data_IF_742683297646
#
_entry.id   IF_742683297646
#
_cell.length_a   1.000
_cell.length_b   1.000
_cell.length_c   1.000
_cell.angle_alpha   90.00
_cell.angle_beta   90.00
_cell.angle_gamma   90.00
#
_symmetry.space_group_name_H-M   'P 1'
#
loop_
_entity.id
_entity.type
_entity.pdbx_description
1 polymer ?
#
# COMPACT_ATOMS: atom_id res chain seq x y z
N UNK A 1 -20.73 6.97 20.30
CA UNK A 1 -20.62 7.14 19.37
C UNK A 1 -19.89 5.96 18.59
N UNK A 2 -20.55 4.99 17.29
CA UNK A 2 -19.74 4.04 17.12
C UNK A 2 -19.11 4.78 15.35
N UNK A 3 -18.33 4.42 15.39
CA UNK A 3 -17.31 4.37 14.67
C UNK A 3 -16.29 3.67 13.16
N UNK A 4 -17.01 3.53 11.98
CA UNK A 4 -16.37 2.60 11.09
C UNK A 4 -15.59 2.97 10.12
N UNK A 5 -14.13 2.19 10.45
CA UNK A 5 -13.09 3.01 9.56
C UNK A 5 -12.60 2.17 8.36
N UNK A 6 -12.21 2.46 6.95
CA UNK A 6 -11.79 1.99 6.16
C UNK A 6 -10.80 2.27 5.90
N UNK A 7 -9.54 1.85 5.72
CA UNK A 7 -8.28 2.25 5.25
C UNK A 7 -7.84 1.80 4.17
N UNK A 8 -6.68 2.51 3.38
CA UNK A 8 -5.54 1.61 2.61
C UNK A 8 -6.43 0.91 1.22
N UNK A 9 -7.28 1.38 0.38
CA UNK A 9 -8.23 1.08 -0.31
C UNK A 9 -7.24 0.73 -1.56
N UNK A 10 -6.28 1.73 -1.71
CA UNK A 10 -5.44 2.10 -2.95
C UNK A 10 -6.26 1.61 -4.73
N UNK A 11 -7.30 2.38 -4.50
CA UNK A 11 -7.88 1.78 -6.08
C UNK A 11 -7.32 2.36 -7.22
N UNK A 12 -7.28 1.84 -8.25
CA UNK A 12 -6.36 1.95 -9.11
C UNK A 12 -4.98 0.77 -9.10
N UNK A 13 -4.96 0.41 -8.32
CA UNK A 13 -3.52 -0.63 -8.04
C UNK A 13 -3.29 -1.44 -8.79
N UNK A 14 -2.52 -1.88 -9.76
CA UNK A 14 -2.72 -3.18 -10.49
C UNK A 14 -1.66 -3.83 -10.69
N UNK A 15 -1.75 -5.06 -10.80
CA UNK A 15 -0.43 -5.96 -10.61
C UNK A 15 -0.93 -7.32 -11.87
N UNK A 16 0.17 -8.17 -11.92
CA UNK A 16 0.39 -9.20 -12.90
C UNK A 16 -0.78 -9.14 -13.99
N UNK A 17 -0.41 -9.82 -15.08
CA UNK A 17 -0.96 -9.22 -16.45
C UNK A 17 -2.37 -10.06 -16.64
N UNK A 18 -2.64 -10.36 -16.31
CA UNK A 18 -4.34 -10.84 -16.36
C UNK A 18 -5.32 -9.63 -16.24
N UNK A 19 -6.01 -9.37 -17.57
CA UNK A 19 -7.33 -8.88 -17.67
C UNK A 19 -8.88 -9.65 -17.12
N UNK A 20 -9.97 -9.03 -17.13
CA UNK A 20 -11.43 -9.18 -17.04
C UNK A 20 -11.73 -9.17 -18.47
N UNK A 21 -12.90 -9.92 -18.65
CA UNK A 21 -13.78 -9.35 -19.95
C UNK A 21 -13.32 -8.07 -20.86
N UNK A 22 -13.47 -7.39 -19.25
CA UNK A 22 -14.00 -5.87 -20.02
C UNK A 22 -12.78 -5.31 -20.55
N UNK A 23 -11.59 -5.98 -20.53
CA UNK A 23 -10.00 -5.42 -20.41
C UNK A 23 -9.53 -4.23 -19.48
N UNK A 24 -10.06 -4.51 -17.85
CA UNK A 24 -9.51 -3.95 -16.76
C UNK A 24 -8.21 -5.05 -16.20
N UNK A 25 -7.63 -4.30 -16.14
CA UNK A 25 -6.44 -5.51 -14.82
C UNK A 25 -7.35 -6.17 -13.43
N UNK A 26 -7.32 -7.63 -13.48
CA UNK A 26 -7.93 -7.95 -12.80
C UNK A 26 -7.42 -7.87 -11.27
N UNK A 27 -6.14 -7.61 -10.84
CA UNK A 27 -6.03 -7.15 -9.55
C UNK A 27 -6.71 -5.60 -9.49
N UNK A 28 -6.83 -4.18 -10.23
CA UNK A 28 -7.14 -3.77 -9.70
C UNK A 28 -8.62 -3.64 -9.51
N UNK A 29 -9.26 -4.48 -10.70
CA UNK A 29 -10.54 -4.71 -9.89
C UNK A 29 -11.14 -5.81 -8.69
N UNK A 30 -10.19 -6.23 -8.52
CA UNK A 30 -10.26 -7.18 -7.03
C UNK A 30 -10.34 -6.09 -6.05
N UNK A 31 -9.23 -5.11 -5.95
CA UNK A 31 -9.11 -4.03 -5.06
C UNK A 31 -10.72 -3.34 -4.95
N UNK A 32 -11.41 -3.12 -5.94
CA UNK A 32 -12.25 -2.10 -6.51
C UNK A 32 -13.40 -3.24 -5.45
N UNK A 33 -13.99 -4.50 -6.07
CA UNK A 33 -14.95 -5.13 -5.21
C UNK A 33 -14.28 -5.42 -3.70
N UNK A 34 -13.31 -5.48 -3.57
CA UNK A 34 -12.76 -5.36 -1.88
C UNK A 34 -12.79 -4.14 -0.94
N UNK A 35 -12.80 -2.46 -1.66
CA UNK A 35 -13.34 -1.85 -1.46
C UNK A 35 -14.78 -1.56 -1.06
N UNK A 36 -15.80 -1.63 -2.04
CA UNK A 36 -17.18 -1.99 -2.18
C UNK A 36 -17.22 -3.15 -1.11
N UNK A 37 -16.95 -3.56 -1.31
CA UNK A 37 -17.42 -4.76 0.43
C UNK A 37 -16.95 -4.16 1.53
N UNK A 38 -15.55 -3.65 1.71
CA UNK A 38 -15.37 -2.97 3.12
C UNK A 38 -16.16 -2.31 3.59
N UNK A 39 -17.05 -1.17 2.47
CA UNK A 39 -18.10 -0.18 2.42
C UNK A 39 -19.44 -0.85 3.17
N UNK A 40 -19.79 -1.53 2.80
CA UNK A 40 -21.15 -2.36 3.00
C UNK A 40 -20.88 -3.31 4.26
N UNK A 41 -19.50 -3.42 4.40
CA UNK A 41 -19.50 -4.39 5.59
C UNK A 41 -19.64 -2.90 7.10
N UNK A 42 -18.74 -1.42 6.87
CA UNK A 42 -18.73 -1.06 7.60
C UNK A 42 -20.19 -0.26 7.56
N UNK A 43 -21.18 -0.49 7.33
CA UNK A 43 -22.58 0.04 7.17
C UNK A 43 -23.30 -1.00 7.41
N UNK A 44 -23.21 -2.16 7.54
CA UNK A 44 -23.48 -3.11 8.16
C UNK A 44 -23.10 -3.31 9.66
N UNK A 45 -22.11 -2.38 10.05
CA UNK A 45 -22.45 -2.48 11.65
C UNK A 45 -22.84 -1.20 12.39
N UNK A 46 -24.05 -0.24 11.53
CA UNK A 46 -24.70 0.45 11.98
C UNK A 46 -23.86 1.64 12.61
N UNK A 47 -22.94 2.24 11.58
CA UNK A 47 -22.02 3.38 12.35
C UNK A 47 -22.86 4.64 12.62
N UNK A 48 -22.45 5.53 13.40
CA UNK A 48 -23.05 6.89 13.18
C UNK A 48 -22.27 7.76 11.92
N UNK A 49 -20.87 7.40 11.97
CA UNK A 49 -19.97 7.83 11.34
C UNK A 49 -18.64 6.74 10.15
N UNK A 50 -18.85 6.77 9.28
CA UNK A 50 -17.76 6.28 8.63
C UNK A 50 -16.32 7.49 8.57
N UNK A 51 -15.10 6.92 8.74
CA UNK A 51 -13.90 7.79 7.96
C UNK A 51 -13.14 6.68 7.48
N UNK A 52 -12.54 7.33 6.40
CA UNK A 52 -11.58 6.97 5.54
C UNK A 52 -10.27 7.39 5.92
N UNK A 53 -9.48 6.33 5.96
CA UNK A 53 -8.17 6.72 6.56
C UNK A 53 -6.78 6.91 6.19
N UNK A 54 -7.22 7.43 4.58
CA UNK A 54 -6.17 7.53 3.41
C UNK A 54 -5.49 6.60 2.68
N UNK A 55 -4.87 7.12 1.57
CA UNK A 55 -4.86 6.16 0.66
C UNK A 55 -5.51 5.00 -0.06
N UNK A 56 -7.35 5.99 -0.18
CA UNK A 56 -8.00 5.54 -1.02
C UNK A 56 -7.76 5.28 -2.30
N UNK A 57 -7.11 6.15 -2.90
CA UNK A 57 -6.73 6.05 -4.13
C UNK A 57 -5.00 5.52 -4.18
N UNK A 58 -4.62 4.47 -5.36
CA UNK A 58 -3.00 4.36 -5.49
C UNK A 58 -2.00 5.65 -5.63
N UNK A 59 -2.79 6.75 -6.25
CA UNK A 59 -2.10 7.27 -7.05
C UNK A 59 -2.88 8.80 -7.15
N UNK A 60 -2.39 10.30 -6.78
CA UNK A 60 -3.05 11.18 -6.75
C UNK A 60 -3.69 11.87 -7.89
N UNK A 61 -3.36 10.75 -8.91
CA UNK A 61 -3.89 11.56 -10.10
C UNK A 61 -4.97 10.20 -10.24
N UNK A 62 -6.20 9.81 -9.44
CA UNK A 62 -6.54 8.33 -9.82
C UNK A 62 -7.21 8.29 -11.52
N UNK A 63 -7.49 6.87 -12.29
CA UNK A 63 -8.40 6.75 -13.11
C UNK A 63 -9.10 7.44 -12.88
N UNK A 64 -10.29 8.11 -14.15
CA UNK A 64 -11.61 7.98 -14.18
C UNK A 64 -12.64 6.85 -13.38
N UNK A 65 -11.73 5.81 -13.60
CA UNK A 65 -12.73 4.41 -13.10
C UNK A 65 -12.54 4.65 -11.33
N UNK A 66 -11.63 4.35 -11.12
CA UNK A 66 -11.18 4.01 -9.66
C UNK A 66 -12.18 5.26 -9.21
N UNK A 67 -11.87 6.29 -9.76
CA UNK A 67 -12.52 8.01 -9.06
C UNK A 67 -14.53 7.76 -8.72
N UNK A 68 -14.38 7.06 -9.81
CA UNK A 68 -16.40 6.93 -10.19
C UNK A 68 -16.37 5.65 -8.96
N UNK A 69 -15.68 4.85 -8.91
CA UNK A 69 -16.15 3.51 -7.13
C UNK A 69 -16.00 4.81 -5.87
N UNK A 70 -14.82 5.04 -5.72
CA UNK A 70 -15.06 6.23 -4.88
C UNK A 70 -16.25 7.07 -4.16
N UNK A 71 -16.71 7.49 -5.63
CA UNK A 71 -17.78 8.38 -5.62
C UNK A 71 -19.26 7.74 -5.57
N UNK A 72 -19.41 6.09 -6.06
CA UNK A 72 -20.24 5.72 -5.94
C UNK A 72 -20.72 4.61 -4.46
N UNK A 73 -19.20 4.54 -3.29
CA UNK A 73 -19.37 4.64 -2.22
C UNK A 73 -19.67 5.49 -1.57
N UNK A 74 -18.98 6.76 -1.43
CA UNK A 74 -19.66 8.27 -0.71
C UNK A 74 -21.56 8.13 -0.98
N UNK A 75 -21.75 7.84 -2.10
CA UNK A 75 -23.17 8.41 -2.92
C UNK A 75 -23.60 6.87 -1.95
N UNK A 76 -23.57 5.76 -1.82
CA UNK A 76 -24.09 4.77 -1.21
C UNK A 76 -24.33 4.93 0.22
N UNK A 77 -23.04 5.47 1.22
CA UNK A 77 -22.94 6.23 2.88
C UNK A 77 -24.00 7.49 2.84
N UNK A 78 -24.18 8.14 2.06
CA UNK A 78 -24.80 9.51 1.83
C UNK A 78 -26.64 8.82 2.03
N UNK A 79 -26.93 7.64 1.10
CA UNK A 79 -28.17 6.92 1.11
C UNK A 79 -28.47 6.47 2.74
N UNK A 80 -27.72 6.06 3.30
CA UNK A 80 -27.82 5.64 4.80
C UNK A 80 -27.41 6.68 5.82
N UNK A 81 -27.76 7.68 5.54
CA UNK A 81 -27.98 8.88 6.29
C UNK A 81 -26.26 9.01 7.11
N UNK A 82 -25.33 8.39 7.02
CA UNK A 82 -24.13 8.45 8.19
C UNK A 82 -23.28 9.20 7.37
N UNK A 83 -22.58 9.58 8.02
CA UNK A 83 -21.91 11.32 8.29
C UNK A 83 -20.17 10.16 7.90
N UNK A 84 -19.36 11.24 6.87
CA UNK A 84 -18.06 10.85 6.19
C UNK A 84 -17.32 11.85 7.01
N UNK A 85 -15.83 11.28 7.32
CA UNK A 85 -14.77 11.82 7.53
C UNK A 85 -13.25 11.40 6.45
N UNK A 86 -12.97 12.12 5.69
CA UNK A 86 -11.83 11.16 4.87
C UNK A 86 -10.72 12.43 5.12
N UNK A 87 -9.55 11.65 5.38
CA UNK A 87 -7.95 12.25 5.32
C UNK A 87 -7.43 11.35 4.43
N UNK A 88 -6.70 12.21 3.60
CA UNK A 88 -5.16 11.63 2.46
C UNK A 88 -4.81 11.49 3.30
N UNK A 89 -3.77 10.25 2.62
CA UNK A 89 -2.64 9.33 2.88
C UNK A 89 -1.52 9.98 2.12
N UNK A 90 -0.65 8.74 1.90
CA UNK A 90 1.10 9.32 1.09
C UNK A 90 0.45 8.89 -0.69
N UNK A 91 0.08 8.05 -0.62
CA UNK A 91 -0.28 7.82 -2.08
C UNK A 91 -0.81 8.53 -2.93
N UNK A 92 -1.76 9.20 -2.20
CA UNK A 92 -3.09 10.22 -2.96
C UNK A 92 -2.60 11.42 -2.72
N UNK A 93 -1.56 12.03 -1.64
CA UNK A 93 -1.64 13.66 -1.36
C UNK A 93 -0.56 14.01 -2.86
N UNK A 94 -1.04 15.28 -3.40
CA UNK A 94 0.14 15.47 -4.20
C UNK A 94 1.46 16.11 -3.92
N UNK A 95 2.12 16.28 -4.13
CA UNK A 95 3.30 16.50 -3.48
C UNK A 95 3.88 17.92 -4.18
N UNK A 96 3.00 18.11 -5.88
CA UNK A 96 3.20 19.51 -6.10
C UNK A 96 1.77 20.27 -5.84
N UNK A 97 2.16 21.82 -5.81
CA UNK A 97 0.81 22.39 -5.28
C UNK A 97 0.11 22.68 -6.44
N UNK A 98 0.65 22.58 -7.67
CA UNK A 98 -0.73 22.78 -8.92
C UNK A 98 -0.89 21.89 -9.52
N UNK A 99 -0.73 20.48 -8.59
CA UNK A 99 -1.34 19.38 -8.86
C UNK A 99 -2.99 18.58 -8.91
N UNK A 100 -3.29 19.67 -7.75
CA UNK A 100 -4.74 19.37 -7.05
C UNK A 100 -5.12 18.20 -6.87
N UNK A 101 -5.67 17.78 -5.81
CA UNK A 101 -6.32 16.35 -4.89
C UNK A 101 -7.14 16.12 -5.44
N UNK A 102 -7.78 14.24 -5.97
CA UNK A 102 -9.09 14.15 -6.03
C UNK A 102 -9.84 14.08 -4.86
N UNK A 103 -10.03 14.81 -3.63
CA UNK A 103 -10.42 14.92 -2.62
C UNK A 103 -11.39 16.26 -2.58
N UNK A 104 -10.54 17.37 -3.78
CA UNK A 104 -11.24 18.76 -3.88
C UNK A 104 -12.44 18.25 -4.67
N UNK A 105 -12.54 17.02 -5.67
CA UNK A 105 -13.93 17.20 -6.85
C UNK A 105 -14.84 15.98 -6.11
N UNK A 106 -13.73 15.45 -4.99
CA UNK A 106 -15.13 14.47 -3.81
C UNK A 106 -15.78 15.83 -3.14
N UNK A 107 -15.04 16.48 -2.61
CA UNK A 107 -15.93 17.83 -1.42
C UNK A 107 -16.63 18.21 -2.14
N UNK A 108 -16.26 18.77 -3.46
CA UNK A 108 -17.29 19.53 -4.14
C UNK A 108 -18.46 18.98 -4.66
N UNK A 109 -18.62 17.44 -4.64
CA UNK A 109 -19.70 16.57 -5.49
C UNK A 109 -20.35 16.14 -3.73
N UNK A 110 -20.01 15.71 -2.82
CA UNK A 110 -20.48 15.42 -1.41
C UNK A 110 -20.08 16.61 -0.34
N UNK A 111 -20.39 17.97 -0.33
CA UNK A 111 -20.14 19.27 0.83
C UNK A 111 -20.80 18.87 1.81
N UNK A 112 -21.63 17.68 2.05
CA UNK A 112 -22.14 18.24 3.48
C UNK A 112 -21.31 16.53 4.03
N UNK A 113 -20.05 16.22 3.49
CA UNK A 113 -19.19 15.50 4.03
C UNK A 113 -17.52 16.08 4.16
N UNK A 114 -16.66 15.79 5.25
CA UNK A 114 -15.44 16.24 5.41
C UNK A 114 -14.43 15.66 5.20
N UNK A 115 -13.52 16.37 4.42
CA UNK A 115 -11.95 15.95 3.48
C UNK A 115 -10.88 16.85 4.11
N UNK A 116 -10.48 15.85 4.97
CA UNK A 116 -8.90 16.57 5.25
C UNK A 116 -8.10 16.27 4.29
N UNK A 117 -7.80 17.05 3.34
CA UNK A 117 -6.55 16.78 2.37
C UNK A 117 -5.79 17.90 1.95
N UNK A 118 -5.86 19.01 2.93
CA UNK A 118 -4.85 20.16 2.17
C UNK A 118 -3.69 20.78 3.12
N UNK A 119 -3.07 19.56 3.25
CA UNK A 119 -1.86 19.96 3.57
C UNK A 119 -1.62 20.74 5.36
N UNK A 120 -3.08 20.26 5.68
CA UNK A 120 -3.31 20.99 7.04
C UNK A 120 -3.88 20.40 8.20
N UNK A 121 -3.66 20.87 9.72
CA UNK A 121 -4.82 19.95 10.71
C UNK A 121 -6.24 20.38 10.11
N UNK A 122 -7.23 19.99 10.59
CA UNK A 122 -8.73 20.30 10.46
C UNK A 122 -9.22 19.68 11.43
N UNK A 123 -10.33 20.26 12.13
CA UNK A 123 -11.17 19.73 12.94
C UNK A 123 -12.89 20.01 12.58
N UNK A 124 -13.62 18.97 12.80
CA UNK A 124 -14.46 18.40 12.23
C UNK A 124 -15.18 18.39 13.99
N UNK A 125 -16.64 18.79 14.27
CA UNK A 125 -17.33 18.78 15.36
C UNK A 125 -18.73 18.14 15.33
N UNK A 126 -18.63 17.04 15.69
CA UNK A 126 -19.47 15.86 15.35
C UNK A 126 -20.57 16.14 16.79
N UNK A 127 -21.98 15.60 16.41
CA UNK A 127 -22.55 15.12 17.98
C UNK A 127 -22.04 14.28 18.91
N UNK A 128 -21.28 14.87 19.68
CA UNK A 128 -20.79 13.78 20.64
C UNK A 128 -19.43 14.01 20.15
N UNK A 129 -18.97 13.98 19.41
CA UNK A 129 -17.36 13.51 18.98
C UNK A 129 -16.93 14.68 18.64
N UNK A 130 -15.84 14.65 18.86
CA UNK A 130 -14.54 15.96 17.76
C UNK A 130 -13.80 15.27 17.47
N UNK A 131 -13.45 15.35 16.04
CA UNK A 131 -12.96 14.50 15.00
C UNK A 131 -11.47 15.50 14.44
N UNK A 132 -10.47 14.97 15.22
CA UNK A 132 -8.89 15.78 14.36
C UNK A 132 -8.69 14.90 13.56
N UNK A 133 -8.47 15.51 12.77
CA UNK A 133 -7.75 15.18 10.75
C UNK A 133 -6.58 15.80 10.75
N UNK A 134 -5.70 15.13 10.73
CA UNK A 134 -4.68 15.06 9.99
C UNK A 134 -4.06 14.52 9.46
N UNK A 135 -4.11 15.15 8.01
CA UNK A 135 -3.70 13.82 6.76
C UNK A 135 -2.17 13.99 6.66
N UNK A 136 -1.80 13.10 5.60
CA UNK A 136 -0.36 12.95 4.79
C UNK A 136 -0.22 14.44 4.80
N UNK A 137 1.14 14.63 5.59
CA UNK A 137 1.84 15.93 5.25
C UNK A 137 3.29 15.67 4.53
N UNK A 138 4.42 16.37 3.77
CA UNK A 138 5.12 16.43 3.02
C UNK A 138 6.19 16.54 3.83
N UNK A 139 6.29 17.14 5.27
CA UNK A 139 7.63 16.56 5.98
C UNK A 139 7.20 16.43 7.66
N UNK A 140 8.11 15.85 8.42
CA UNK A 140 7.97 15.57 9.53
C UNK A 140 7.41 16.51 10.61
N UNK A 141 8.18 17.63 10.51
CA UNK A 141 7.77 18.97 11.32
C UNK A 141 6.69 19.24 10.92
N UNK A 142 6.30 19.45 9.40
CA UNK A 142 4.84 19.88 9.30
C UNK A 142 3.97 18.31 10.35
N UNK A 143 3.81 17.56 9.76
CA UNK A 143 2.93 16.60 10.62
C UNK A 143 3.11 16.91 12.16
N UNK A 144 4.71 16.95 12.57
CA UNK A 144 4.50 16.77 14.19
C UNK A 144 3.55 18.41 14.90
N UNK A 145 3.70 19.52 13.98
CA UNK A 145 3.19 21.00 14.24
C UNK A 145 1.60 20.53 14.04
N UNK A 146 1.23 20.15 13.23
CA UNK A 146 -0.17 19.59 12.73
C UNK A 146 -0.96 18.90 13.58
N UNK A 147 -0.11 17.77 14.42
CA UNK A 147 -0.30 16.42 15.64
C UNK A 147 -0.22 17.62 16.87
N UNK A 148 0.69 18.26 17.08
CA UNK A 148 0.12 19.26 18.40
C UNK A 148 -0.71 20.19 18.23
N UNK A 149 -1.33 21.26 17.09
CA UNK A 149 -2.36 21.72 17.29
C UNK A 149 -3.42 20.73 17.27
N UNK A 150 -3.39 19.96 16.84
CA UNK A 150 -4.72 18.73 17.85
C UNK A 150 -4.75 18.50 19.03
N UNK A 151 -3.70 18.36 19.46
CA UNK A 151 -3.90 17.90 21.00
C UNK A 151 -4.51 19.49 21.76
N UNK A 152 -3.65 20.56 20.90
CA UNK A 152 -4.16 21.64 21.48
C UNK A 152 -5.56 22.38 21.30
N UNK A 153 -6.41 21.32 20.28
CA UNK A 153 -7.50 21.65 19.87
C UNK A 153 -8.33 20.47 20.83
N UNK A 154 -8.39 19.58 21.56
CA UNK A 154 -9.30 18.69 21.91
C UNK A 154 -10.41 19.75 22.58
N UNK A 155 -11.08 18.81 22.84
CA UNK A 155 -12.51 19.10 23.33
C UNK A 155 -12.24 18.66 24.89
N UNK A 156 -13.17 19.34 25.54
CA UNK A 156 -13.43 19.61 27.03
C UNK A 156 -14.36 18.31 27.55
N UNK A 157 -15.51 18.70 26.47
CA UNK A 157 -16.43 17.99 26.96
C UNK A 157 -17.02 17.06 25.98
N UNK A 158 -16.67 16.37 25.15
CA UNK A 158 -16.57 15.26 23.97
C UNK A 158 -15.57 14.43 23.93
N UNK A 159 -15.93 13.18 23.67
CA UNK A 159 -14.70 12.33 23.12
C UNK A 159 -14.08 13.02 21.71
N UNK A 160 -12.82 12.39 21.76
CA UNK A 160 -11.93 13.07 20.78
C UNK A 160 -11.13 11.96 20.00
N UNK A 161 -11.36 12.11 18.70
CA UNK A 161 -10.96 11.10 17.86
C UNK A 161 -9.80 11.81 16.64
N UNK A 162 -8.38 11.32 16.62
CA UNK A 162 -7.93 11.90 15.41
C UNK A 162 -7.31 10.40 14.97
N UNK A 163 -7.67 11.11 13.42
CA UNK A 163 -7.23 10.13 11.86
C UNK A 163 -6.08 11.60 11.75
N UNK A 164 -5.21 10.09 11.36
CA UNK A 164 -4.13 10.56 10.65
C UNK A 164 -3.12 9.29 9.76
N UNK A 165 -2.14 9.75 9.09
CA UNK A 165 -1.72 8.37 8.56
C UNK A 165 0.42 8.10 8.20
N UNK A 166 1.12 8.63 9.48
CA UNK A 166 2.07 8.53 9.41
C UNK A 166 2.21 6.68 10.25
N UNK A 167 3.69 6.28 9.69
CA UNK A 167 4.32 5.31 10.30
C UNK A 167 4.69 5.81 11.78
N UNK A 168 4.72 4.51 12.34
CA UNK A 168 4.55 4.61 14.16
C UNK A 168 6.26 4.06 14.18
N UNK A 169 6.93 4.68 15.00
CA UNK A 169 8.01 3.55 15.45
C UNK A 169 7.99 2.15 16.21
N UNK A 170 6.50 2.63 16.74
CA UNK A 170 6.69 0.88 18.05
C UNK A 170 5.96 -0.13 17.39
N UNK A 171 6.04 -0.09 15.74
CA UNK A 171 5.60 -0.99 14.98
C UNK A 171 6.88 -1.15 13.57
N UNK A 172 7.28 -2.43 14.08
CA UNK A 172 8.34 -2.78 13.28
C UNK A 172 7.77 -2.87 11.33
N UNK A 173 8.51 -1.96 10.87
CA UNK A 173 8.20 -2.14 9.36
C UNK A 173 8.38 -3.23 8.89
N UNK A 174 7.49 -3.69 7.94
CA UNK A 174 7.62 -5.15 6.94
C UNK A 174 8.84 -4.38 5.63
N UNK A 175 9.13 -3.09 5.62
CA UNK A 175 9.45 -2.57 4.33
C UNK A 175 10.40 -1.33 4.67
N UNK A 176 11.51 -1.24 4.25
CA UNK A 176 11.96 0.30 4.68
C UNK A 176 11.77 0.55 3.63
N UNK A 177 11.01 1.87 3.50
CA UNK A 177 10.67 3.13 2.71
C UNK A 177 11.40 4.57 3.57
N UNK A 178 12.40 5.17 2.67
CA UNK A 178 13.11 6.01 2.98
C UNK A 178 12.16 7.51 3.10
N UNK A 179 11.45 7.83 2.75
CA UNK A 179 11.06 8.30 2.09
C UNK A 179 9.06 8.41 3.18
N UNK A 180 8.96 7.75 4.07
CA UNK A 180 7.83 7.80 5.12
C UNK A 180 8.18 8.66 5.82
N UNK A 181 7.23 9.58 6.25
CA UNK A 181 7.04 10.28 7.90
C UNK A 181 6.78 8.94 8.56
N UNK A 182 7.65 9.14 10.24
CA UNK A 182 7.70 8.30 10.77
C UNK A 182 7.16 9.23 12.26
N UNK A 183 6.74 8.94 13.55
CA UNK A 183 6.36 9.30 14.56
C UNK A 183 6.54 8.26 15.45
N UNK A 184 6.94 9.05 16.63
CA UNK A 184 6.72 8.51 18.10
C UNK A 184 5.03 8.30 18.50
N UNK A 185 4.35 7.26 18.89
CA UNK A 185 3.37 6.93 19.55
C UNK A 185 3.03 7.78 20.56
N UNK A 186 3.70 8.13 20.41
CA UNK A 186 3.82 9.10 22.51
C UNK A 186 3.36 10.88 21.41
N UNK A 187 3.03 11.35 20.71
CA UNK A 187 3.24 12.65 19.90
C UNK A 187 1.69 12.50 19.45
N UNK A 188 0.72 11.02 19.24
CA UNK A 188 -0.80 10.86 19.11
C UNK A 188 -1.86 11.15 20.29
N UNK A 189 -1.74 12.27 20.59
CA UNK A 189 -2.33 12.20 21.72
C UNK A 189 -4.02 12.92 21.40
N UNK A 190 -4.38 12.00 22.05
CA UNK A 190 -5.91 11.72 21.67
C UNK A 190 -7.00 10.69 22.70
N UNK A 191 -7.75 10.64 22.67
CA UNK A 191 -8.70 9.53 23.63
C UNK A 191 -8.95 8.28 22.77
N UNK A 192 -8.81 8.68 21.73
CA UNK A 192 -8.92 7.70 20.61
C UNK A 192 -7.90 7.96 19.09
N UNK A 193 -6.94 7.30 18.57
CA UNK A 193 -6.46 7.21 17.22
C UNK A 193 -6.93 6.22 16.14
N UNK A 194 -7.10 6.48 15.06
CA UNK A 194 -7.64 5.32 13.85
C UNK A 194 -6.10 5.90 12.88
N UNK A 195 -5.59 4.94 12.47
CA UNK A 195 -4.48 5.23 11.48
C UNK A 195 -4.48 4.41 10.46
N UNK A 196 -4.50 4.76 9.21
CA UNK A 196 -3.72 4.36 7.92
C UNK A 196 -2.58 4.06 7.77
N UNK A 197 -2.03 3.52 6.64
CA UNK A 197 -0.71 3.38 5.98
C UNK A 197 0.06 2.28 6.44
N UNK A 198 -0.05 1.28 7.39
CA UNK A 198 -0.11 -0.09 7.38
C UNK A 198 -0.77 -0.94 7.12
N UNK A 199 -0.84 -1.84 6.19
CA UNK A 199 -1.98 -2.57 5.20
C UNK A 199 -2.56 -3.75 6.79
N UNK A 200 -2.22 -3.75 7.19
CA UNK A 200 -2.86 -4.94 8.80
C UNK A 200 -2.89 -3.97 9.81
N UNK A 201 -4.61 -4.43 10.20
CA UNK A 201 -4.71 -3.96 11.35
C UNK A 201 -4.02 -4.49 12.39
N UNK A 202 -3.65 -3.60 13.65
CA UNK A 202 -2.92 -4.07 14.77
C UNK A 202 -3.21 -3.04 15.92
N UNK A 203 -3.34 -3.20 17.21
CA UNK A 203 -3.10 -2.26 18.16
C UNK A 203 -1.97 -2.00 18.83
N UNK A 204 -1.49 -0.26 18.76
CA UNK A 204 -0.37 -0.01 18.76
C UNK A 204 0.02 0.63 20.41
N UNK A 205 -0.78 1.17 20.81
CA UNK A 205 -0.65 1.38 22.23
C UNK A 205 -2.31 1.09 22.91
N UNK A 206 -2.51 1.50 23.74
CA UNK A 206 -3.77 1.69 24.42
C UNK A 206 -4.61 3.06 23.91
N UNK A 207 -6.18 2.70 22.79
CA UNK A 207 -6.42 3.84 22.12
C UNK A 207 -5.77 4.46 20.70
N UNK A 208 -4.85 3.34 20.51
CA UNK A 208 -4.07 3.81 19.28
C UNK A 208 -4.10 2.60 18.25
N UNK A 209 -4.63 2.41 17.06
CA UNK A 209 -4.91 1.11 15.99
C UNK A 209 -4.68 1.78 14.93
N UNK A 210 -4.09 1.45 14.22
CA UNK A 210 -3.76 0.99 12.30
C UNK A 210 -4.84 -0.16 12.19
N UNK A 211 -5.72 0.50 10.76
CA UNK A 211 -7.07 -0.30 10.50
C UNK A 211 -6.44 -1.22 9.55
N UNK A 212 -5.39 -1.04 9.00
CA UNK A 212 -5.06 -2.69 8.11
C UNK A 212 -5.62 -2.21 6.77
N UNK A 213 -5.77 -2.69 5.38
CA UNK A 213 -6.13 -2.64 4.06
C UNK A 213 -7.56 -3.21 3.91
N UNK A 214 -8.01 -2.92 2.58
CA UNK A 214 -9.29 -3.67 2.02
C UNK A 214 -8.93 -5.41 1.41
N UNK A 215 -7.16 -4.97 1.25
CA UNK A 215 -7.45 -5.96 -0.23
C UNK A 215 -5.82 -6.54 0.43
N UNK A 216 -5.52 -7.96 0.64
CA UNK A 216 -4.12 -8.13 0.31
C UNK A 216 -3.31 -7.58 -0.96
N UNK A 217 -2.18 -7.12 -0.26
CA UNK A 217 -1.16 -6.34 -1.66
C UNK A 217 -0.22 -7.34 -2.48
N UNK A 218 1.01 -7.80 -1.36
CA UNK A 218 2.12 -8.18 -2.05
C UNK A 218 1.87 -9.86 -0.87
N UNK A 219 2.61 -10.80 -1.38
CA UNK A 219 2.96 -11.96 -0.44
C UNK A 219 3.66 -11.52 1.11
N UNK A 220 4.17 -10.49 1.10
CA UNK A 220 4.75 -10.26 2.55
C UNK A 220 3.92 -9.59 3.56
N UNK A 221 2.62 -9.75 2.86
CA UNK A 221 1.38 -9.60 3.72
C UNK A 221 1.22 -10.84 4.45
N UNK A 222 0.55 -10.98 5.55
CA UNK A 222 0.68 -12.21 6.59
C UNK A 222 -0.91 -12.93 6.36
N UNK A 223 -1.04 -13.70 6.00
CA UNK A 223 -2.37 -14.71 5.39
C UNK A 223 -2.89 -14.91 6.90
N UNK A 224 -2.60 -15.09 7.68
CA UNK A 224 -3.22 -15.06 9.36
C UNK A 224 -3.71 -13.57 9.77
N UNK A 225 -3.43 -12.47 9.41
CA UNK A 225 -4.06 -11.16 9.22
C UNK A 225 -5.40 -10.80 8.29
N UNK A 226 -6.40 -11.47 8.87
CA UNK A 226 -7.30 -11.05 7.95
C UNK A 226 -7.43 -9.48 7.06
N UNK A 227 -8.02 -8.86 6.23
CA UNK A 227 -8.10 -7.76 5.75
C UNK A 227 -9.70 -7.32 6.09
N UNK A 228 -9.92 -5.88 6.33
CA UNK A 228 -10.99 -5.74 6.75
C UNK A 228 -11.32 -3.89 7.00
N UNK A 229 -12.60 -4.28 7.97
CA UNK A 229 -12.44 -2.63 8.83
C UNK A 229 -12.69 -2.54 10.17
N UNK A 230 -12.48 -1.36 10.74
CA UNK A 230 -12.48 -0.99 12.03
C UNK A 230 -13.63 -0.65 12.75
N UNK A 231 -14.11 -1.13 13.77
CA UNK A 231 -15.38 -0.66 14.52
C UNK A 231 -14.60 -0.14 15.86
N UNK A 232 -15.08 1.21 16.30
CA UNK A 232 -14.70 2.08 17.32
C UNK A 232 -16.04 2.12 18.00
N UNK A 233 -16.54 1.96 19.34
CA UNK A 233 -17.23 2.79 19.90
C UNK A 233 -16.81 3.25 20.95
N UNK A 234 -16.61 4.94 20.88
CA UNK A 234 -16.37 6.15 21.61
C UNK A 234 -17.08 5.96 23.44
N UNK A 235 -18.03 5.57 23.72
CA UNK A 235 -19.27 5.47 24.62
C UNK A 235 -18.14 4.54 25.88
N UNK A 236 -17.46 3.21 24.81
CA UNK A 236 -16.85 2.38 25.68
C UNK A 236 -15.52 1.87 25.89
N UNK A 237 -14.94 2.67 24.26
CA UNK A 237 -13.31 2.23 24.11
C UNK A 237 -12.99 1.24 23.68
N UNK A 238 -14.36 0.48 23.04
CA UNK A 238 -14.33 -0.96 22.66
C UNK A 238 -13.74 -0.62 21.11
N UNK A 239 -12.64 -1.18 20.83
CA UNK A 239 -12.30 -1.18 19.48
C UNK A 239 -12.11 -2.47 18.97
N UNK A 240 -12.63 -2.61 17.77
CA UNK A 240 -12.73 -4.44 16.91
C UNK A 240 -12.22 -4.26 15.73
N UNK A 241 -11.80 -5.63 15.74
CA UNK A 241 -11.82 -5.51 13.64
C UNK A 241 -12.90 -6.41 13.54
N UNK A 242 -13.30 -6.04 12.30
CA UNK A 242 -14.21 -7.30 11.32
C UNK A 242 -14.01 -7.20 10.20
N UNK A 243 -13.44 -8.56 9.76
CA UNK A 243 -12.96 -9.44 8.85
C UNK A 243 -13.66 -9.26 7.62
N UNK A 244 -12.72 -8.41 6.57
CA UNK A 244 -13.60 -8.68 5.35
C UNK A 244 -13.07 -9.87 4.87
N UNK A 245 -14.33 -10.72 3.86
CA UNK A 245 -14.19 -12.25 2.92
C UNK A 245 -14.04 -12.27 1.70
N UNK A 246 -13.60 -12.64 1.10
CA UNK A 246 -13.50 -12.34 -0.39
C UNK A 246 -12.59 -12.42 -1.11
N UNK A 247 -11.19 -11.58 -0.61
CA UNK A 247 -10.15 -11.59 -1.26
C UNK A 247 -9.14 -12.58 -1.90
N UNK A 248 -8.90 -12.12 -3.23
CA UNK A 248 -7.84 -13.30 -3.64
C UNK A 248 -6.85 -13.55 -3.50
N UNK A 249 -6.79 -15.21 -3.15
CA UNK A 249 -5.33 -16.03 -2.04
C UNK A 249 -4.46 -15.43 -2.93
N UNK A 250 -3.31 -14.51 -2.33
CA UNK A 250 -1.74 -14.65 -2.55
C UNK A 250 -1.06 -16.10 -1.73
N UNK A 251 -0.84 -17.17 -2.63
CA UNK A 251 0.12 -18.53 -1.84
C UNK A 251 1.23 -18.44 -2.08
N UNK A 252 2.17 -18.76 -0.92
CA UNK A 252 3.35 -19.23 -1.51
C UNK A 252 3.68 -20.59 -1.32
N UNK A 253 4.06 -21.14 -2.33
CA UNK A 253 3.93 -22.79 -2.51
C UNK A 253 4.89 -23.86 -1.85
N UNK A 254 5.08 -24.38 -1.68
CA UNK A 254 6.02 -25.23 -0.86
C UNK A 254 7.47 -25.09 -1.66
N UNK A 255 8.55 -25.28 -1.25
CA UNK A 255 9.60 -24.63 -2.54
C UNK A 255 10.24 -25.91 -2.50
N UNK A 256 10.68 -25.99 -3.74
CA UNK A 256 11.45 -27.08 -4.48
C UNK A 256 13.22 -26.92 -4.32
N UNK A 257 13.52 -27.62 -3.41
CA UNK A 257 14.82 -28.00 -2.78
C UNK A 257 15.72 -28.83 -4.18
N UNK A 258 16.20 -27.85 -5.18
CA UNK A 258 16.37 -28.24 -6.08
C UNK A 258 18.13 -28.67 -6.81
N UNK A 259 19.01 -28.70 -5.64
CA UNK A 259 20.36 -28.96 -5.78
C UNK A 259 20.94 -30.21 -6.06
N UNK A 260 21.38 -30.14 -7.21
CA UNK A 260 21.82 -31.88 -7.15
C UNK A 260 20.23 -32.64 -8.62
N UNK A 261 19.65 -32.01 -8.25
CA UNK A 261 18.28 -32.60 -9.20
C UNK A 261 18.94 -32.95 -10.56
N UNK A 262 18.07 -33.83 -11.41
CA UNK A 262 18.05 -33.77 -12.71
C UNK A 262 17.34 -32.69 -13.65
N UNK A 263 17.31 -32.56 -14.75
CA UNK A 263 16.07 -31.72 -15.09
C UNK A 263 14.62 -32.30 -15.28
N UNK A 264 14.76 -33.49 -15.21
CA UNK A 264 13.29 -34.11 -15.44
C UNK A 264 13.00 -34.18 -13.87
N UNK A 265 13.59 -34.22 -12.59
CA UNK A 265 13.18 -34.47 -11.19
C UNK A 265 12.87 -32.72 -11.26
N UNK A 266 13.24 -31.90 -10.73
CA UNK A 266 13.10 -30.31 -11.21
C UNK A 266 11.68 -29.98 -11.98
N UNK A 267 11.37 -30.14 -13.27
CA UNK A 267 10.25 -30.72 -13.96
C UNK A 267 9.10 -31.27 -12.89
N UNK A 268 9.50 -32.02 -12.96
CA UNK A 268 7.91 -33.20 -12.07
C UNK A 268 7.87 -32.56 -10.77
N UNK A 269 9.20 -32.08 -10.05
CA UNK A 269 8.58 -31.23 -8.96
C UNK A 269 7.50 -30.17 -8.78
N UNK A 270 8.08 -28.89 -9.52
CA UNK A 270 7.57 -27.89 -10.10
C UNK A 270 6.31 -27.95 -10.74
N UNK A 271 5.95 -29.12 -11.57
CA UNK A 271 4.74 -29.24 -12.15
C UNK A 271 3.93 -29.90 -10.75
N UNK A 272 4.34 -30.75 -9.96
CA UNK A 272 3.43 -31.33 -8.90
C UNK A 272 3.16 -30.02 -7.84
N UNK A 273 4.14 -29.03 -7.45
CA UNK A 273 3.27 -28.00 -6.76
C UNK A 273 2.35 -27.22 -7.22
N UNK A 274 2.72 -26.84 -8.58
CA UNK A 274 1.85 -25.34 -9.58
C UNK A 274 0.09 -26.59 -9.57
N UNK A 275 0.37 -27.80 -9.81
CA UNK A 275 -1.19 -28.56 -9.59
C UNK A 275 -2.08 -28.27 -8.76
N UNK A 276 -1.21 -27.90 -7.04
CA UNK A 276 -1.98 -27.63 -6.30
C UNK A 276 -2.48 -25.98 -6.08
N UNK A 277 -2.07 -25.64 -6.64
CA UNK A 277 -2.76 -24.20 -6.89
C UNK A 277 -4.19 -23.96 -6.88
N UNK A 278 -4.49 -22.99 -5.85
CA UNK A 278 -6.19 -22.89 -5.77
C UNK A 278 -6.41 -22.09 -6.90
N UNK A 279 -8.16 -22.45 -7.18
CA UNK A 279 -8.56 -21.76 -8.32
C UNK A 279 -8.63 -20.21 -7.78
N UNK A 280 -8.21 -19.43 -9.17
CA UNK A 280 -7.93 -17.95 -9.32
C UNK A 280 -7.06 -17.34 -8.36
N UNK A 281 -6.83 -18.06 -7.35
CA UNK A 281 -5.27 -17.42 -6.92
C UNK A 281 -4.13 -17.20 -7.43
N UNK A 282 -3.30 -15.56 -7.19
CA UNK A 282 -2.15 -15.41 -7.52
C UNK A 282 -1.02 -16.49 -6.30
N UNK A 283 -0.17 -17.34 -7.31
CA UNK A 283 0.87 -17.73 -6.34
C UNK A 283 2.04 -16.97 -6.66
N UNK A 284 2.88 -17.79 -5.63
CA UNK A 284 4.21 -17.74 -6.22
C UNK A 284 5.51 -19.45 -5.55
N UNK A 285 6.64 -19.92 -6.69
CA UNK A 285 6.97 -20.99 -6.21
C UNK A 285 8.52 -20.96 -5.93
N UNK A 286 9.17 -20.92 -5.13
CA UNK A 286 10.27 -20.62 -4.49
C UNK A 286 10.98 -22.54 -5.62
N UNK A 287 12.35 -21.98 -6.19
CA UNK A 287 13.11 -23.01 -6.45
C UNK A 287 14.39 -22.92 -6.02
N UNK A 288 15.21 -23.72 -5.41
CA UNK A 288 15.97 -23.14 -4.36
C UNK A 288 17.31 -23.95 -4.92
N UNK A 289 18.03 -23.56 -5.12
CA UNK A 289 19.59 -23.62 -5.91
C UNK A 289 19.28 -24.65 -6.66
N UNK A 290 18.19 -24.32 -7.96
CA UNK A 290 18.74 -24.72 -9.43
C UNK A 290 19.49 -24.65 -10.34
N UNK A 291 20.47 -25.53 -10.89
CA UNK A 291 20.97 -25.60 -12.07
C UNK A 291 20.16 -24.84 -13.12
N UNK A 292 21.27 -23.32 -13.48
CA UNK A 292 20.93 -22.67 -14.82
C UNK A 292 20.33 -23.55 -15.87
N UNK A 293 21.07 -24.69 -15.79
CA UNK A 293 20.18 -25.26 -17.30
C UNK A 293 19.19 -26.24 -16.68
N UNK A 294 18.86 -26.72 -15.70
CA UNK A 294 17.55 -27.54 -15.57
C UNK A 294 16.72 -26.14 -15.28
N UNK A 295 16.95 -25.43 -15.03
CA UNK A 295 15.48 -23.86 -15.10
C UNK A 295 15.30 -23.92 -16.55
N UNK A 296 16.24 -23.60 -17.49
CA UNK A 296 15.94 -23.33 -18.98
C UNK A 296 15.76 -24.39 -19.75
N UNK A 297 15.44 -25.33 -19.03
CA UNK A 297 14.89 -26.97 -20.22
C UNK A 297 13.81 -26.95 -19.31
N UNK A 298 13.04 -26.20 -18.31
CA UNK A 298 11.46 -26.52 -18.07
C UNK A 298 10.21 -25.51 -19.18
N UNK A 299 9.61 -26.69 -19.60
CA UNK A 299 8.66 -26.09 -20.31
C UNK A 299 7.57 -25.12 -19.88
N UNK A 300 7.63 -24.00 -20.18
CA UNK A 300 6.99 -22.85 -19.83
C UNK A 300 5.32 -23.13 -20.33
N UNK A 301 4.53 -23.97 -21.77
CA UNK A 301 3.61 -24.63 -21.84
C UNK A 301 3.27 -25.26 -20.58
N UNK A 302 4.00 -26.38 -20.35
CA UNK A 302 3.29 -27.09 -19.26
C UNK A 302 3.16 -26.56 -18.04
N UNK A 303 4.43 -25.59 -17.75
CA UNK A 303 4.22 -24.44 -16.32
C UNK A 303 2.30 -23.82 -16.25
N UNK A 304 2.44 -23.21 -17.52
CA UNK A 304 1.29 -22.88 -17.83
C UNK A 304 -0.02 -23.62 -17.88
N UNK A 305 0.08 -24.89 -17.96
CA UNK A 305 -1.03 -25.81 -18.18
C UNK A 305 -1.40 -26.50 -16.90
N UNK A 306 -0.03 -26.60 -16.05
CA UNK A 306 -0.32 -26.89 -14.79
C UNK A 306 -0.85 -26.12 -13.68
N UNK A 307 -0.36 -24.80 -13.76
CA UNK A 307 -1.15 -23.91 -13.08
C UNK A 307 -2.44 -22.71 -14.07
N UNK A 308 -3.30 -23.65 -14.70
CA UNK A 308 -4.10 -23.02 -15.58
C UNK A 308 -5.44 -22.31 -14.64
N UNK A 309 -5.62 -23.15 -13.46
CA UNK A 309 -5.99 -22.50 -12.35
C UNK A 309 -5.84 -21.91 -11.48
N UNK A 310 -4.95 -20.99 -11.68
CA UNK A 310 -4.11 -20.03 -11.18
C UNK A 310 -4.80 -18.70 -11.72
N UNK A 311 -4.74 -17.24 -11.25
CA UNK A 311 -4.76 -16.07 -12.11
C UNK A 311 -3.45 -15.85 -12.66
N UNK A 312 -2.23 -16.10 -11.68
CA UNK A 312 -0.97 -15.89 -12.40
C UNK A 312 -0.15 -16.46 -11.43
N UNK A 313 0.93 -17.30 -11.66
CA UNK A 313 1.87 -17.65 -11.15
C UNK A 313 3.70 -17.26 -11.67
N UNK A 314 3.97 -17.34 -10.36
CA UNK A 314 5.64 -16.35 -10.07
C UNK A 314 6.62 -17.67 -9.79
N UNK A 315 7.65 -17.92 -10.70
CA UNK A 315 8.64 -18.90 -10.63
C UNK A 315 9.57 -17.81 -9.77
N UNK A 316 10.71 -18.37 -8.93
CA UNK A 316 11.42 -17.28 -8.00
C UNK A 316 12.71 -18.35 -7.94
N UNK A 317 13.21 -18.37 -8.81
CA UNK A 317 14.79 -19.31 -9.02
C UNK A 317 15.96 -18.79 -8.25
N UNK A 318 16.89 -19.50 -6.96
CA UNK A 318 17.54 -19.17 -7.17
C UNK A 318 18.55 -20.23 -7.74
N UNK A 319 19.79 -20.11 -7.83
CA UNK A 319 21.01 -20.64 -8.42
C UNK A 319 21.86 -21.78 -7.49
N UNK A 320 22.80 -22.62 -8.12
CA UNK A 320 22.96 -23.39 -7.27
C UNK A 320 24.80 -22.92 -7.20
N UNK A 321 24.88 -22.40 -8.69
CA UNK A 321 26.31 -21.76 -8.80
C UNK A 321 26.06 -20.14 -9.00
N UNK A 322 25.56 -19.34 -8.28
CA UNK A 322 25.69 -17.85 -8.27
C UNK A 322 27.15 -17.76 -7.75
N UNK A 323 27.99 -18.50 -8.18
CA UNK A 323 29.36 -17.95 -7.67
C UNK A 323 30.16 -17.62 -9.27
N UNK A 324 29.59 -17.64 -10.17
CA UNK A 324 29.56 -16.31 -11.17
C UNK A 324 30.19 -15.17 -10.56
N UNK A 325 31.23 -14.53 -9.94
CA UNK A 325 31.57 -13.19 -9.33
C UNK A 325 30.29 -12.55 -10.63
N UNK A 326 29.34 -11.79 -9.61
CA UNK A 326 28.76 -11.07 -9.90
C UNK A 326 30.04 -10.06 -9.92
N UNK A 327 30.66 -9.76 -10.70
CA UNK A 327 31.12 -8.57 -10.76
C UNK A 327 30.53 -7.53 -10.58
N UNK A 328 30.46 -7.28 -9.23
CA UNK A 328 30.18 -6.22 -9.01
C UNK A 328 30.78 -5.03 -9.58
N UNK A 329 30.10 -4.15 -10.55
CA UNK A 329 30.53 -3.36 -11.70
C UNK A 329 31.45 -2.13 -10.46
N UNK A 330 32.42 -2.37 -10.44
CA UNK A 330 33.73 -1.70 -9.92
C UNK A 330 32.98 -0.30 -9.78
N UNK A 331 32.74 -0.18 -8.26
CA UNK A 331 32.27 1.16 -7.95
C UNK A 331 32.99 2.51 -8.60
N UNK A 332 34.08 2.14 -8.52
CA UNK A 332 35.04 2.93 -8.75
C UNK A 332 35.56 3.03 -10.22
N UNK A 333 34.65 2.28 -11.36
CA UNK A 333 34.17 2.43 -12.86
C UNK A 333 33.29 3.28 -13.21
N UNK A 334 32.27 3.70 -12.12
CA UNK A 334 30.56 4.17 -12.22
C UNK A 334 30.83 4.82 -13.34
N UNK A 335 31.73 6.35 -12.33
CA UNK A 335 32.19 7.34 -13.50
C UNK A 335 32.46 7.08 -14.17
N UNK A 336 33.19 6.20 -15.46
CA UNK A 336 34.08 5.93 -16.16
C UNK A 336 32.78 5.34 -17.27
N UNK A 337 31.64 4.94 -16.43
CA UNK A 337 30.74 3.99 -17.57
C UNK A 337 29.74 5.26 -17.72
N UNK A 338 29.63 5.92 -16.14
CA UNK A 338 29.00 7.68 -16.42
C UNK A 338 29.15 8.15 -18.07
N UNK A 339 30.39 8.36 -18.11
CA UNK A 339 30.96 9.51 -18.91
C UNK A 339 31.11 8.73 -20.35
N UNK A 340 31.24 7.68 -20.02
CA UNK A 340 30.89 6.83 -21.19
C UNK A 340 29.38 6.42 -21.56
N UNK A 341 28.44 6.51 -20.92
CA UNK A 341 26.96 6.51 -21.37
C UNK A 341 26.57 7.91 -21.97
N UNK A 342 26.95 9.05 -21.57
CA UNK A 342 27.06 10.57 -21.77
C UNK A 342 27.31 10.71 -23.52
N UNK A 343 28.50 9.84 -23.64
CA UNK A 343 29.16 10.03 -25.21
C UNK A 343 27.84 9.80 -26.39
N UNK A 344 27.23 8.46 -25.92
CA UNK A 344 26.43 7.98 -26.71
C UNK A 344 24.86 8.78 -26.78
N UNK A 345 24.96 9.53 -25.84
CA UNK A 345 23.02 10.55 -25.83
C UNK A 345 23.23 11.52 -26.69
N UNK A 346 21.92 11.66 -27.62
CA UNK A 346 21.79 12.73 -27.74
C UNK A 346 21.19 14.18 -26.54
N UNK A 347 22.24 15.05 -26.40
CA UNK A 347 22.46 15.90 -25.45
C UNK A 347 22.14 17.59 -26.20
N UNK A 348 21.17 17.73 -27.05
CA UNK A 348 21.20 18.79 -27.47
C UNK A 348 20.64 19.35 -26.66
N UNK A 349 20.84 21.08 -26.64
CA UNK A 349 20.25 22.01 -25.16
C UNK A 349 20.91 21.62 -24.25
N UNK A 350 21.89 20.93 -23.80
CA UNK A 350 22.30 20.48 -22.72
C UNK A 350 23.87 20.57 -22.71
N UNK A 351 24.24 20.97 -21.56
CA UNK A 351 25.91 21.14 -20.89
C UNK A 351 26.11 19.77 -20.55
N UNK A 352 27.07 19.26 -21.55
CA UNK A 352 27.51 17.83 -21.30
C UNK A 352 28.21 17.89 -20.68
N UNK A 353 29.29 18.69 -20.12
CA UNK A 353 30.48 18.68 -18.98
C UNK A 353 29.52 18.62 -17.82
N UNK A 354 28.37 19.75 -17.72
CA UNK A 354 27.84 20.23 -16.71
C UNK A 354 27.25 18.89 -15.90
N UNK A 355 26.67 18.38 -16.66
CA UNK A 355 25.98 16.71 -16.54
C UNK A 355 26.78 15.55 -16.22
N UNK A 356 27.82 15.55 -16.91
CA UNK A 356 28.72 14.72 -16.37
C UNK A 356 29.75 14.59 -14.64
N UNK A 357 29.91 15.99 -14.67
CA UNK A 357 29.95 16.67 -13.05
C UNK A 357 29.49 16.38 -12.32
N UNK A 358 28.06 16.27 -12.39
CA UNK A 358 27.16 16.36 -11.61
C UNK A 358 26.80 14.92 -11.14
N UNK A 359 26.90 13.99 -12.13
CA UNK A 359 26.37 12.51 -12.44
C UNK A 359 27.90 12.12 -11.42
N UNK A 360 29.03 12.41 -11.33
CA UNK A 360 30.05 12.17 -11.04
C UNK A 360 30.22 12.40 -9.53
N UNK A 361 29.29 13.69 -9.37
CA UNK A 361 29.59 14.05 -7.68
C UNK A 361 28.45 13.54 -7.06
N UNK A 362 27.46 12.96 -7.48
CA UNK A 362 26.03 12.03 -7.12
C UNK A 362 26.86 10.36 -6.80
N UNK A 363 27.62 9.80 -8.02
CA UNK A 363 28.56 8.68 -7.65
C UNK A 363 28.72 8.34 -7.00
N UNK A 364 30.38 9.64 -6.70
CA UNK A 364 30.96 9.55 -5.49
C UNK A 364 30.02 9.82 -3.85
N UNK A 365 29.35 10.46 -3.79
CA UNK A 365 28.34 10.84 -2.46
C UNK A 365 27.76 9.76 -2.43
N UNK A 366 27.17 8.51 -3.35
CA UNK A 366 26.50 7.34 -2.99
C UNK A 366 27.57 5.85 -2.32
N UNK A 367 28.89 6.42 -3.02
CA UNK A 367 30.16 5.02 -2.20
C UNK A 367 30.56 5.86 -1.07
N UNK A 368 30.34 7.18 -1.22
CA UNK A 368 30.91 7.25 0.51
C UNK A 368 29.97 7.14 1.58
N UNK A 369 28.42 6.94 1.34
CA UNK A 369 27.17 6.99 2.11
C UNK A 369 27.06 5.20 2.65
N UNK A 370 27.81 4.30 1.32
CA UNK A 370 27.61 2.70 1.78
C UNK A 370 28.69 2.45 2.81
N UNK A 371 29.88 3.06 3.67
CA UNK A 371 30.45 2.71 4.67
C UNK A 371 30.45 2.54 6.07
#
# INVERSE_FOLDING_TARGET
>A
MKVAAVGDAHLGRSYYPPTTEGGVNQREHDFEVSFEAAVDLALDQDPDVVVWLGDVFDHPRPTYRSFRVAQRALARIRAHGVRVVVISGNHDTPRLPGTGSPYSALADAFPEFHFAHRLSYERFDLPGLTVHAVPQMLTVEATLGALAEADRSRSLDRSNLLLTHPRVTQVEPRYADINEIEVDASVLRSDFVLLGHYHFHTRVAEGIWYAGSTDTFSFADDPDRPKGVVVLDTDTGHCRHVPLAGQRPLVTLDTVEALGLSPSEVRRLVLERLSQVPEGAVARLFIDAVDPECYRLLDMEEVAAASSAALHVRLEPTFADATLPVELPDLASMPAQWRRYLEGQDLTGYDRQRLARAGEDYLARAVEGTG
#
